data_IF_168480840857
#
_entry.id   IF_168480840857
#
_cell.length_a   1.000
_cell.length_b   1.000
_cell.length_c   1.000
_cell.angle_alpha   90.00
_cell.angle_beta   90.00
_cell.angle_gamma   90.00
#
_symmetry.space_group_name_H-M   'P 1'
#
loop_
_entity.id
_entity.type
_entity.pdbx_description
1 polymer ?
#
# COMPACT_ATOMS: atom_id res chain seq x y z
N UNK A 1 27.01 6.54 42.41
CA UNK A 1 26.88 7.78 41.30
C UNK A 1 27.15 6.97 39.90
N UNK A 2 27.91 6.33 39.65
CA UNK A 2 27.97 5.38 38.00
C UNK A 2 26.59 4.41 37.82
N UNK A 3 26.16 4.19 38.66
CA UNK A 3 25.38 2.52 38.50
C UNK A 3 23.62 3.61 38.50
N UNK A 4 23.01 5.20 39.19
CA UNK A 4 22.10 5.78 38.92
C UNK A 4 22.66 6.67 37.62
N UNK A 5 23.47 6.96 37.04
CA UNK A 5 23.47 7.79 35.46
C UNK A 5 23.15 6.96 34.95
N UNK A 6 23.95 5.42 34.48
CA UNK A 6 23.42 4.53 33.70
C UNK A 6 22.08 3.83 33.65
N UNK A 7 21.40 3.77 34.87
CA UNK A 7 19.94 3.75 34.62
C UNK A 7 18.72 5.36 34.07
N UNK A 8 19.57 6.07 34.55
CA UNK A 8 19.03 7.37 33.88
C UNK A 8 19.11 7.40 32.30
N UNK A 9 20.52 7.36 32.25
CA UNK A 9 20.49 7.22 30.25
C UNK A 9 19.70 5.83 29.63
N UNK A 10 19.72 4.96 30.47
CA UNK A 10 19.12 3.65 29.87
C UNK A 10 17.53 4.14 29.69
N UNK A 11 16.79 4.77 30.68
CA UNK A 11 15.44 5.41 30.67
C UNK A 11 15.08 6.22 29.71
N UNK A 12 16.05 7.79 29.36
CA UNK A 12 16.07 8.56 28.46
C UNK A 12 15.47 7.70 27.28
N UNK A 13 16.98 6.59 26.61
CA UNK A 13 17.30 5.59 25.68
C UNK A 13 16.05 5.20 25.05
N UNK A 14 15.53 4.25 25.88
CA UNK A 14 13.62 4.06 25.93
C UNK A 14 13.07 5.06 25.82
N UNK A 15 12.88 5.77 26.29
CA UNK A 15 11.97 6.63 26.48
C UNK A 15 11.93 7.14 25.07
N UNK A 16 13.16 7.43 23.98
CA UNK A 16 13.74 8.28 22.38
C UNK A 16 13.08 6.39 21.62
N UNK A 17 13.69 5.43 21.91
CA UNK A 17 12.85 4.29 20.91
C UNK A 17 11.28 4.46 20.87
N UNK A 18 10.85 4.24 22.80
CA UNK A 18 8.96 4.16 22.55
C UNK A 18 8.59 5.52 21.67
N UNK A 19 8.74 6.52 21.45
CA UNK A 19 8.66 7.56 21.14
C UNK A 19 8.74 7.51 19.13
N UNK A 20 9.77 6.95 18.70
CA UNK A 20 10.54 6.69 17.32
C UNK A 20 9.86 5.58 16.85
N UNK A 21 8.19 4.92 17.23
CA UNK A 21 8.02 4.28 16.74
C UNK A 21 7.41 4.79 15.22
N UNK A 22 7.43 5.13 14.27
CA UNK A 22 6.29 5.14 13.41
C UNK A 22 5.38 3.94 13.63
N UNK A 23 4.35 4.59 13.85
CA UNK A 23 3.08 3.37 13.75
C UNK A 23 3.26 3.40 12.62
N UNK A 24 3.52 2.12 11.98
CA UNK A 24 3.24 1.43 10.48
C UNK A 24 1.71 0.97 10.81
N UNK A 25 0.96 1.78 10.45
CA UNK A 25 -0.50 1.96 10.27
C UNK A 25 -0.11 1.11 8.97
N UNK A 26 -0.67 0.09 8.68
CA UNK A 26 -1.05 -0.51 7.16
C UNK A 26 -2.02 0.16 6.72
N UNK A 27 -1.66 1.19 6.39
CA UNK A 27 -2.21 2.49 5.35
C UNK A 27 -2.03 1.81 4.30
N UNK A 28 -3.12 0.97 4.08
CA UNK A 28 -3.75 0.32 2.94
C UNK A 28 -3.91 1.65 1.87
N UNK A 29 -2.45 1.86 1.02
CA UNK A 29 -2.01 2.85 0.55
C UNK A 29 -2.32 1.56 -0.92
N UNK A 30 -3.28 1.97 -1.56
CA UNK A 30 -4.16 1.57 -2.34
C UNK A 30 -4.30 2.39 -4.03
N UNK A 31 -3.71 1.95 -5.04
CA UNK A 31 -4.01 2.81 -6.19
C UNK A 31 -5.77 2.82 -6.34
N UNK A 32 -5.77 3.51 -7.60
CA UNK A 32 -7.03 3.98 -8.17
C UNK A 32 -7.34 2.67 -8.70
N UNK A 33 -8.59 1.82 -7.82
CA UNK A 33 -9.46 1.14 -8.53
C UNK A 33 -8.93 -0.23 -7.82
N UNK A 34 -8.26 -0.27 -6.67
CA UNK A 34 -7.65 -1.23 -5.60
C UNK A 34 -8.31 -0.99 -3.78
N UNK A 35 -8.57 -2.69 -3.76
CA UNK A 35 -9.20 -2.40 -2.50
C UNK A 35 -8.68 -3.84 -1.88
N UNK A 36 -8.68 -4.28 -0.37
CA UNK A 36 -8.66 -5.32 0.28
C UNK A 36 -9.23 -6.88 -0.12
N UNK A 37 -10.72 -6.31 -1.56
CA UNK A 37 -11.50 -7.41 -1.61
C UNK A 37 -12.05 -7.42 -3.03
N UNK A 38 -11.17 -6.42 -3.77
CA UNK A 38 -11.66 -5.89 -5.59
C UNK A 38 -10.37 -5.12 -5.99
N UNK A 39 -9.92 -5.60 -7.20
CA UNK A 39 -9.48 -4.86 -7.92
C UNK A 39 -10.11 -4.64 -9.23
N UNK A 40 -10.00 -3.59 -9.72
CA UNK A 40 -10.43 -3.30 -11.19
C UNK A 40 -9.85 -3.38 -12.08
N UNK A 41 -9.61 -4.37 -13.15
CA UNK A 41 -8.94 -4.55 -14.56
C UNK A 41 -9.93 -3.66 -15.53
N UNK A 42 -9.19 -2.89 -16.27
CA UNK A 42 -9.13 -2.25 -17.21
C UNK A 42 -9.42 -3.19 -18.56
N UNK A 43 -10.66 -3.03 -19.34
CA UNK A 43 -10.27 -3.28 -20.76
C UNK A 43 -9.41 -2.91 -21.72
N UNK A 44 -8.53 -3.44 -22.63
CA UNK A 44 -7.81 -2.83 -23.48
C UNK A 44 -8.29 -2.90 -25.47
N UNK A 45 -9.18 -3.30 -25.22
CA UNK A 45 -9.79 -4.45 -26.82
C UNK A 45 -10.40 -2.61 -27.55
N UNK A 46 -10.14 -3.08 -28.76
CA UNK A 46 -10.12 -1.79 -29.49
C UNK A 46 -11.74 -2.01 -30.26
N UNK A 47 -12.43 -1.35 -29.69
CA UNK A 47 -14.35 -1.21 -30.14
C UNK A 47 -14.27 -0.39 -31.06
N UNK A 48 -13.38 0.03 -31.58
CA UNK A 48 -13.39 1.53 -32.53
C UNK A 48 -12.54 1.15 -33.73
N UNK A 49 -12.66 1.96 -34.93
CA UNK A 49 -11.28 2.19 -35.94
C UNK A 49 -10.87 0.60 -37.06
N UNK A 50 -10.19 0.75 -37.58
CA UNK A 50 -9.85 -0.45 -38.13
C UNK A 50 -9.54 -1.55 -37.98
N UNK A 51 -9.30 -1.86 -36.48
CA UNK A 51 -8.90 -3.21 -35.77
C UNK A 51 -10.19 -3.30 -34.41
N UNK A 52 -11.41 -2.57 -34.91
CA UNK A 52 -12.44 -3.22 -34.07
C UNK A 52 -13.42 -4.17 -34.41
N UNK A 53 -12.69 -4.81 -34.82
CA UNK A 53 -13.17 -6.61 -35.42
C UNK A 53 -13.00 -7.34 -34.40
N UNK A 54 -11.69 -7.12 -33.92
CA UNK A 54 -10.73 -7.96 -32.83
C UNK A 54 -11.72 -7.52 -31.37
N UNK A 55 -12.37 -6.80 -31.06
CA UNK A 55 -13.55 -6.04 -29.95
C UNK A 55 -14.51 -7.28 -30.09
N UNK A 56 -14.77 -7.92 -30.47
CA UNK A 56 -15.74 -9.21 -30.63
C UNK A 56 -15.35 -10.17 -29.34
N UNK A 57 -13.72 -10.21 -29.39
CA UNK A 57 -13.76 -11.24 -28.26
C UNK A 57 -13.55 -10.75 -26.73
N UNK A 58 -13.75 -9.26 -26.71
CA UNK A 58 -13.48 -8.66 -25.31
C UNK A 58 -14.95 -8.30 -25.26
N UNK A 59 -16.03 -8.46 -26.04
CA UNK A 59 -17.71 -8.59 -25.48
C UNK A 59 -17.91 -9.86 -25.58
N UNK A 60 -17.46 -10.64 -25.92
CA UNK A 60 -17.79 -12.31 -25.48
C UNK A 60 -17.21 -12.87 -24.11
N UNK A 61 -16.18 -12.07 -23.51
CA UNK A 61 -15.08 -12.18 -22.13
C UNK A 61 -16.30 -11.44 -21.35
N UNK A 62 -16.84 -10.48 -21.58
CA UNK A 62 -18.45 -9.64 -20.90
C UNK A 62 -19.12 -10.38 -20.58
#
# INVERSE_FOLDING_TARGET
>A
MSATRHLAAFAVAFALVSASGSTALAQKNYDTGATDTEIKIGNIMPYSGAASAYGVIGKTED
#
